data_IF_668501456513
#
_entry.id   IF_668501456513
#
_cell.length_a   1.000
_cell.length_b   1.000
_cell.length_c   1.000
_cell.angle_alpha   90.00
_cell.angle_beta   90.00
_cell.angle_gamma   90.00
#
_symmetry.space_group_name_H-M   'P 1'
#
loop_
_entity.id
_entity.type
_entity.pdbx_description
1 polymer ?
#
# COMPACT_ATOMS: atom_id res chain seq x y z
N UNK A 1 43.97 -7.86 -52.64
CA UNK A 1 43.56 -8.09 -51.41
C UNK A 1 43.22 -9.06 -51.42
N UNK A 2 43.62 -9.08 -50.25
CA UNK A 2 42.73 -10.81 -49.64
C UNK A 2 41.38 -10.61 -49.17
N UNK A 3 40.39 -11.33 -49.73
CA UNK A 3 38.91 -11.59 -49.39
C UNK A 3 38.49 -11.74 -48.22
N UNK A 4 39.36 -13.26 -47.56
CA UNK A 4 39.60 -14.18 -46.71
C UNK A 4 40.02 -13.45 -45.42
N UNK A 5 40.64 -12.26 -45.69
CA UNK A 5 41.01 -11.52 -44.20
C UNK A 5 40.17 -10.80 -43.81
N UNK A 6 39.22 -10.27 -45.10
CA UNK A 6 37.94 -9.16 -45.11
C UNK A 6 36.92 -10.12 -44.57
N UNK A 7 36.64 -11.05 -44.61
CA UNK A 7 35.96 -11.87 -44.11
C UNK A 7 36.08 -12.78 -42.74
N UNK A 8 37.48 -12.87 -42.42
CA UNK A 8 37.52 -13.37 -40.85
C UNK A 8 37.44 -11.74 -40.09
N UNK A 9 37.43 -10.59 -40.40
CA UNK A 9 37.51 -9.36 -40.11
C UNK A 9 36.32 -8.92 -39.66
N UNK A 10 35.21 -8.73 -40.74
CA UNK A 10 33.99 -8.87 -40.59
C UNK A 10 32.79 -9.94 -39.63
N UNK A 11 33.26 -11.25 -39.51
CA UNK A 11 32.62 -12.30 -39.22
C UNK A 11 32.80 -11.48 -37.41
N UNK A 12 34.22 -11.23 -36.84
CA UNK A 12 34.60 -11.10 -35.56
C UNK A 12 33.69 -9.75 -35.37
N UNK A 13 33.98 -8.75 -36.14
CA UNK A 13 33.02 -7.50 -35.74
C UNK A 13 31.28 -8.01 -35.47
N UNK A 14 30.86 -8.62 -36.35
CA UNK A 14 29.42 -9.10 -36.33
C UNK A 14 29.47 -9.75 -35.15
N UNK A 15 29.77 -10.65 -34.33
CA UNK A 15 29.79 -11.42 -33.08
C UNK A 15 30.03 -10.85 -31.36
N UNK A 16 30.76 -9.93 -32.17
CA UNK A 16 31.30 -8.77 -31.07
C UNK A 16 29.84 -7.25 -30.93
N UNK A 17 29.18 -7.35 -32.02
CA UNK A 17 27.86 -6.42 -31.92
C UNK A 17 27.17 -7.18 -31.23
N UNK A 18 26.78 -8.77 -31.75
CA UNK A 18 25.60 -9.22 -31.06
C UNK A 18 25.98 -9.53 -29.50
N UNK A 19 26.83 -9.78 -29.06
CA UNK A 19 27.67 -10.26 -27.81
C UNK A 19 27.07 -8.95 -26.65
N UNK A 20 27.74 -7.32 -27.07
CA UNK A 20 27.31 -6.21 -26.65
C UNK A 20 25.68 -5.75 -25.97
N UNK A 21 25.05 -6.40 -27.67
CA UNK A 21 23.26 -6.25 -27.67
C UNK A 21 22.63 -7.10 -26.40
N UNK A 22 23.39 -8.51 -26.10
CA UNK A 22 22.89 -9.16 -24.86
C UNK A 22 23.63 -8.98 -23.68
N UNK A 23 24.58 -8.15 -23.93
CA UNK A 23 24.71 -7.63 -22.41
C UNK A 23 23.96 -6.36 -21.93
N UNK A 24 23.47 -5.54 -22.90
CA UNK A 24 22.97 -4.63 -22.22
C UNK A 24 21.48 -4.29 -21.72
N UNK A 25 20.82 -5.89 -22.11
CA UNK A 25 19.46 -6.31 -22.02
C UNK A 25 19.72 -7.24 -20.33
N UNK A 26 20.86 -7.32 -19.84
CA UNK A 26 21.45 -7.88 -18.53
C UNK A 26 20.79 -6.99 -17.16
N UNK A 27 20.79 -5.73 -17.36
CA UNK A 27 21.42 -4.49 -16.70
C UNK A 27 20.12 -4.49 -15.42
N UNK A 28 19.06 -5.76 -15.07
CA UNK A 28 18.13 -5.69 -14.68
C UNK A 28 17.85 -6.62 -13.68
N UNK A 29 18.88 -7.65 -13.15
CA UNK A 29 18.51 -8.83 -12.71
C UNK A 29 19.83 -9.36 -11.91
N UNK A 30 20.61 -8.20 -11.08
CA UNK A 30 21.75 -9.32 -9.96
C UNK A 30 20.99 -9.42 -8.81
N UNK A 31 21.05 -10.38 -8.15
CA UNK A 31 20.58 -10.65 -6.73
C UNK A 31 21.48 -10.47 -5.78
N UNK A 32 22.02 -9.19 -5.94
CA UNK A 32 23.02 -8.91 -4.46
C UNK A 32 22.76 -7.81 -4.12
N UNK A 33 21.37 -7.51 -3.60
CA UNK A 33 21.29 -6.57 -2.57
C UNK A 33 22.32 -6.70 -1.18
N UNK A 34 23.45 -6.07 -0.77
CA UNK A 34 24.45 -5.73 -0.04
C UNK A 34 23.36 -5.14 0.56
N UNK A 35 22.70 -5.69 1.77
CA UNK A 35 22.04 -4.56 2.93
C UNK A 35 22.83 -4.28 3.63
N UNK A 36 23.89 -3.80 4.15
CA UNK A 36 24.88 -3.43 4.94
C UNK A 36 23.94 -2.27 5.88
N UNK A 37 23.00 -1.64 5.32
CA UNK A 37 22.38 -0.92 6.40
C UNK A 37 20.99 -2.10 7.04
N UNK A 38 21.35 -2.40 8.19
CA UNK A 38 20.81 -3.34 8.73
C UNK A 38 19.60 -3.13 9.18
N UNK A 39 18.19 -3.50 8.49
CA UNK A 39 17.55 -2.99 8.88
C UNK A 39 17.20 -2.96 10.46
N UNK A 40 16.66 -1.94 11.12
CA UNK A 40 16.06 -2.31 12.31
C UNK A 40 14.19 -2.58 11.39
N UNK A 41 14.42 -3.68 12.11
CA UNK A 41 13.14 -4.40 12.51
C UNK A 41 12.85 -3.56 13.58
N UNK A 42 12.03 -2.62 13.39
CA UNK A 42 10.95 -1.65 14.37
C UNK A 42 9.72 -2.92 14.24
N UNK A 43 10.05 -3.66 15.48
CA UNK A 43 8.92 -4.30 16.00
C UNK A 43 8.13 -2.78 15.88
N UNK A 44 7.53 -2.55 14.97
CA UNK A 44 6.89 -1.55 15.13
C UNK A 44 5.47 -2.22 16.02
N UNK A 45 5.78 -0.85 17.18
CA UNK A 45 4.78 -1.25 18.38
C UNK A 45 3.37 -1.54 17.66
N UNK A 46 2.69 -2.60 18.30
CA UNK A 46 1.55 -2.83 17.46
C UNK A 46 0.46 -1.69 17.86
N UNK A 47 0.42 -1.12 16.94
CA UNK A 47 -0.96 0.04 17.01
C UNK A 47 -1.66 -0.16 17.74
N UNK A 48 -2.05 0.75 19.30
CA UNK A 48 -3.42 0.16 19.98
C UNK A 48 -4.49 1.18 19.69
N UNK A 49 -5.81 0.27 20.37
CA UNK A 49 -7.07 1.24 19.97
C UNK A 49 -7.01 2.36 20.43
N UNK A 50 -6.18 3.08 21.75
CA UNK A 50 -6.00 4.46 22.17
C UNK A 50 -5.17 5.30 20.53
N UNK A 51 -4.92 4.93 19.66
CA UNK A 51 -3.91 5.40 18.62
C UNK A 51 -5.10 5.18 17.72
N UNK A 52 -5.67 4.36 17.20
CA UNK A 52 -6.99 4.43 16.01
C UNK A 52 -7.83 4.38 16.41
N UNK A 53 -8.55 5.16 17.34
CA UNK A 53 -9.91 5.27 17.54
C UNK A 53 -10.34 6.39 17.56
N UNK A 54 -9.24 7.57 18.02
CA UNK A 54 -9.27 8.67 17.40
C UNK A 54 -10.06 9.38 15.67
N UNK A 55 -9.04 8.51 14.64
CA UNK A 55 -9.53 8.29 13.69
C UNK A 55 -11.12 7.73 13.40
N UNK A 56 -11.52 6.76 14.24
CA UNK A 56 -12.87 6.19 13.84
C UNK A 56 -13.76 7.72 14.76
N UNK A 57 -13.59 8.19 15.62
CA UNK A 57 -14.19 9.49 15.95
C UNK A 57 -14.30 10.79 14.95
N UNK A 58 -13.39 11.02 14.52
CA UNK A 58 -13.14 11.99 13.30
C UNK A 58 -13.54 11.58 11.77
N UNK A 59 -13.55 10.52 11.95
CA UNK A 59 -13.71 10.01 9.95
C UNK A 59 -15.19 8.90 9.67
N UNK A 60 -15.18 8.28 10.85
CA UNK A 60 -16.58 7.44 10.73
C UNK A 60 -17.59 7.71 11.27
N UNK A 61 -17.43 8.18 12.47
CA UNK A 61 -18.86 8.63 13.88
C UNK A 61 -19.54 9.55 13.37
N UNK A 62 -19.20 10.39 12.46
CA UNK A 62 -20.60 11.76 12.12
C UNK A 62 -21.70 10.15 11.36
N UNK A 63 -21.72 9.48 11.03
CA UNK A 63 -22.56 8.63 10.20
C UNK A 63 -22.76 7.24 11.08
N UNK A 64 -21.59 6.21 11.42
CA UNK A 64 -21.54 5.53 12.15
C UNK A 64 -21.48 5.62 14.04
N UNK A 65 -22.42 6.55 14.34
CA UNK A 65 -22.92 6.73 16.09
C UNK A 65 -24.04 6.21 16.23
N UNK A 66 -24.40 5.72 17.28
CA UNK A 66 -25.86 6.00 17.77
C UNK A 66 -26.31 7.25 17.91
N UNK A 67 -25.80 8.35 17.86
CA UNK A 67 -26.10 9.41 17.59
C UNK A 67 -25.59 10.09 16.07
N UNK A 68 -26.15 10.15 15.03
CA UNK A 68 -25.01 10.58 14.13
C UNK A 68 -25.52 12.16 13.74
N UNK A 69 -24.10 12.46 13.66
CA UNK A 69 -24.32 14.12 13.42
C UNK A 69 -24.22 14.23 11.82
N UNK A 70 -24.19 14.02 10.98
CA UNK A 70 -24.10 13.97 9.48
C UNK A 70 -25.68 14.71 8.94
N UNK A 71 -25.55 15.45 8.74
CA UNK A 71 -26.89 16.41 7.48
C UNK A 71 -27.30 15.41 7.03
N UNK A 72 -27.13 13.96 6.36
CA UNK A 72 -27.78 13.57 5.57
C UNK A 72 -27.94 11.96 5.95
N UNK A 73 -27.20 11.59 6.93
CA UNK A 73 -27.19 10.10 7.17
C UNK A 73 -27.52 10.68 8.84
N UNK A 74 -29.06 10.56 9.40
CA UNK A 74 -29.71 10.75 10.32
C UNK A 74 -29.63 9.45 11.11
N UNK A 75 -29.14 8.36 10.63
CA UNK A 75 -29.38 7.36 11.68
C UNK A 75 -28.14 6.49 11.08
N UNK A 76 -27.63 5.66 11.85
CA UNK A 76 -26.34 5.12 11.61
C UNK A 76 -26.68 4.00 9.82
N UNK A 77 -26.33 4.04 9.17
CA UNK A 77 -27.03 3.47 8.18
C UNK A 77 -26.21 1.66 8.27
N UNK A 78 -26.89 1.22 7.88
CA UNK A 78 -27.42 -0.56 8.35
C UNK A 78 -27.19 -1.02 9.41
N UNK A 79 -27.43 0.11 10.45
CA UNK A 79 -26.86 0.00 12.18
C UNK A 79 -26.12 -0.32 12.81
N UNK A 80 -25.23 -0.05 11.89
CA UNK A 80 -23.30 -0.12 11.88
C UNK A 80 -23.12 1.31 12.69
N UNK A 81 -22.28 1.18 14.04
CA UNK A 81 -21.79 1.71 14.91
C UNK A 81 -19.99 1.36 15.46
N UNK A 82 -19.04 2.56 15.43
CA UNK A 82 -17.95 2.46 15.57
C UNK A 82 -17.69 3.30 17.08
N UNK A 83 -18.35 3.09 17.99
CA UNK A 83 -17.94 4.26 19.43
C UNK A 83 -17.16 3.21 20.35
N UNK A 84 -16.94 1.74 19.90
CA UNK A 84 -16.13 1.24 21.04
C UNK A 84 -15.41 -0.30 20.06
N UNK A 85 -14.13 -0.48 20.80
CA UNK A 85 -13.70 -1.50 19.84
C UNK A 85 -14.18 -2.71 19.79
N UNK A 86 -14.84 -3.41 20.43
CA UNK A 86 -15.67 -4.77 19.90
C UNK A 86 -16.78 -4.27 19.01
N UNK A 87 -17.45 -3.16 18.81
CA UNK A 87 -18.31 -3.32 17.64
C UNK A 87 -16.89 -3.01 16.28
N UNK A 88 -16.36 -2.23 16.41
CA UNK A 88 -15.21 -2.05 15.42
C UNK A 88 -14.40 -3.14 14.98
N UNK A 89 -14.12 -4.12 15.91
CA UNK A 89 -13.68 -5.62 15.37
C UNK A 89 -14.84 -6.49 14.85
N UNK A 90 -16.05 -6.29 14.84
CA UNK A 90 -17.09 -6.99 14.88
C UNK A 90 -17.53 -6.97 13.18
N UNK A 91 -16.33 -5.59 12.80
CA UNK A 91 -16.30 -5.12 11.78
C UNK A 91 -15.32 -5.06 10.78
N UNK A 92 -14.00 -5.24 11.24
CA UNK A 92 -12.85 -4.97 10.96
C UNK A 92 -12.59 -5.37 9.46
N UNK A 93 -12.89 -6.86 8.96
CA UNK A 93 -12.67 -6.54 7.50
C UNK A 93 -13.54 -6.04 6.68
N UNK A 94 -14.80 -5.37 6.76
CA UNK A 94 -15.61 -4.50 6.22
C UNK A 94 -14.89 -3.52 6.20
N UNK A 95 -14.89 -3.17 7.37
CA UNK A 95 -13.66 -1.53 6.91
C UNK A 95 -12.48 -1.42 6.76
N UNK A 96 -11.88 -3.10 6.53
CA UNK A 96 -10.74 -3.17 6.02
C UNK A 96 -10.61 -2.44 4.24
N UNK A 97 -12.12 -3.50 3.66
CA UNK A 97 -12.43 -3.62 2.39
C UNK A 97 -13.01 -1.98 2.02
N UNK A 98 -14.02 -0.97 2.55
CA UNK A 98 -14.28 -0.26 2.38
C UNK A 98 -13.84 0.83 2.52
N UNK A 99 -12.87 1.24 3.60
CA UNK A 99 -11.92 2.43 3.74
C UNK A 99 -10.30 2.13 3.36
N UNK A 100 -9.65 0.68 3.58
CA UNK A 100 -8.11 0.62 3.10
C UNK A 100 -8.23 0.45 1.80
N UNK A 101 -8.90 -0.59 1.58
CA UNK A 101 -8.75 -1.19 -0.56
C UNK A 101 -9.44 -0.47 -1.25
N UNK A 102 -10.58 -0.50 -1.04
CA UNK A 102 -11.49 0.54 -1.98
C UNK A 102 -11.59 1.79 -1.83
N UNK A 103 -11.33 2.64 -0.78
CA UNK A 103 -10.98 3.70 -0.16
C UNK A 103 -12.62 4.59 -0.32
N UNK A 104 -13.54 3.76 -0.70
CA UNK A 104 -15.46 4.34 -0.76
C UNK A 104 -15.80 4.73 0.53
N UNK A 105 -15.24 4.31 1.52
CA UNK A 105 -15.10 5.61 2.75
C UNK A 105 -14.10 6.32 3.46
N UNK A 106 -14.36 7.17 3.65
CA UNK A 106 -15.62 8.36 4.01
C UNK A 106 -16.65 8.49 2.35
N UNK A 107 -17.55 8.68 2.63
CA UNK A 107 -18.16 9.33 1.27
C UNK A 107 -17.65 9.91 0.72
N UNK A 108 -17.28 10.03 -0.55
CA UNK A 108 -16.56 11.41 -1.27
C UNK A 108 -15.41 11.78 -0.71
N UNK A 109 -14.55 11.13 0.41
CA UNK A 109 -13.92 11.95 1.26
C UNK A 109 -14.07 13.16 2.02
N UNK A 110 -15.84 12.92 2.59
CA UNK A 110 -15.99 14.17 3.02
C UNK A 110 -15.21 14.65 4.56
N UNK A 111 -14.89 13.85 5.18
CA UNK A 111 -14.40 13.58 6.60
C UNK A 111 -12.52 14.16 6.21
N UNK A 112 -12.19 14.30 4.88
CA UNK A 112 -11.18 14.54 4.45
C UNK A 112 -10.17 13.90 5.54
N UNK A 113 -10.17 12.22 5.16
CA UNK A 113 -9.29 11.07 5.79
C UNK A 113 -8.05 11.05 5.20
N UNK A 114 -7.10 10.88 5.71
CA UNK A 114 -5.59 11.19 4.78
C UNK A 114 -4.93 10.15 4.70
N UNK A 115 -3.90 9.65 4.21
CA UNK A 115 -3.27 8.68 3.90
C UNK A 115 -2.44 7.63 4.98
N UNK A 116 -1.87 8.86 5.98
CA UNK A 116 -1.27 8.49 7.04
C UNK A 116 -2.43 7.50 8.13
N UNK A 117 -3.13 8.25 8.26
CA UNK A 117 -4.55 7.77 9.27
C UNK A 117 -4.62 6.02 8.36
N UNK A 118 -5.46 6.54 7.15
CA UNK A 118 -5.20 4.94 6.66
C UNK A 118 -4.34 3.89 6.83
N UNK A 119 -3.04 4.42 6.49
CA UNK A 119 -1.71 3.68 7.29
C UNK A 119 -1.84 3.32 8.53
N UNK A 120 -2.21 4.10 9.65
CA UNK A 120 -2.73 3.79 11.12
C UNK A 120 -3.71 2.36 11.38
N UNK A 121 -4.67 2.87 10.85
CA UNK A 121 -5.84 1.68 10.47
C UNK A 121 -6.04 0.52 10.07
N UNK A 122 -4.84 0.84 8.43
CA UNK A 122 -4.43 -0.54 7.95
C UNK A 122 -3.94 -1.74 8.89
N UNK A 123 -2.58 -0.68 9.87
CA UNK A 123 -1.71 -1.91 10.34
C UNK A 123 -2.39 -2.47 11.75
N UNK A 124 -3.39 -1.36 12.51
CA UNK A 124 -4.10 -1.60 13.70
C UNK A 124 -5.42 -2.95 13.34
N UNK A 125 -6.22 -2.73 11.68
CA UNK A 125 -7.23 -3.73 11.49
C UNK A 125 -6.49 -4.81 11.03
N UNK A 126 -5.54 -5.20 10.26
CA UNK A 126 -4.29 -6.18 10.13
C UNK A 126 -4.25 -7.46 11.12
N UNK A 127 -4.41 -7.13 11.97
CA UNK A 127 -3.78 -8.05 13.22
C UNK A 127 -5.41 -8.76 13.80
#
# INVERSE_FOLDING_TARGET
MNKQLVKRWTLLLATIGLVALVLMTVQGSLPFRFNLFGGSSHNASAVTFEQVYPIFEKRCNSCHSQSPTDNTFKVAPKGVVFENESQIRMHSERIFQQVILSRVMPIGNKTQMTEPERMIMRRWLGR
#
